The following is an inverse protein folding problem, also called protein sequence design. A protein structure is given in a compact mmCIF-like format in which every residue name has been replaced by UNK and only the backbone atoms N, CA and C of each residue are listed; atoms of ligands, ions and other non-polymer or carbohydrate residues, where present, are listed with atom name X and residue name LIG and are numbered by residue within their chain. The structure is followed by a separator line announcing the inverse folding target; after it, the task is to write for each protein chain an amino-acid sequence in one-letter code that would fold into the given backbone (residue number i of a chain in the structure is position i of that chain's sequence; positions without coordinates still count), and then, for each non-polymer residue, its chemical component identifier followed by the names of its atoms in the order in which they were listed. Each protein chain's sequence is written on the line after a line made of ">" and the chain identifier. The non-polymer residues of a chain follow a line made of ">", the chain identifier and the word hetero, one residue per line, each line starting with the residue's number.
data_IF_721078487737
#
_entry.id   IF_721078487737
#
_cell.length_a   1.000
_cell.length_b   1.000
_cell.length_c   1.000
_cell.angle_alpha   90.00
_cell.angle_beta   90.00
_cell.angle_gamma   90.00
#
_symmetry.space_group_name_H-M   'P 1'
#
loop_
_entity.id
_entity.type
_entity.pdbx_description
1 polymer ?
#
# COMPACT_ATOMS: atom_id res chain seq x y z
N UNK A 1 8.85 24.57 24.58
CA UNK A 1 9.39 25.34 24.01
C UNK A 1 8.63 24.49 22.64
N UNK A 2 7.42 25.28 21.89
CA UNK A 2 6.35 24.72 20.78
C UNK A 2 7.25 23.88 19.48
N UNK A 3 6.93 22.94 19.47
CA UNK A 3 6.37 21.95 18.07
C UNK A 3 6.82 22.58 16.59
N UNK A 4 7.79 21.75 16.16
CA UNK A 4 7.71 21.72 14.51
C UNK A 4 8.01 20.31 14.03
N UNK A 5 7.17 19.40 13.90
CA UNK A 5 6.93 18.48 13.13
C UNK A 5 7.19 19.28 11.37
N UNK A 6 7.82 18.44 10.97
CA UNK A 6 7.94 19.01 8.83
C UNK A 6 6.83 19.08 8.28
N UNK A 7 6.07 19.92 8.24
CA UNK A 7 5.02 20.47 7.51
C UNK A 7 5.33 20.26 6.27
N UNK A 8 5.03 19.16 5.87
CA UNK A 8 5.42 19.61 4.24
C UNK A 8 5.33 20.41 3.28
N UNK A 9 6.20 21.19 2.64
CA UNK A 9 6.22 22.11 1.56
C UNK A 9 5.24 22.15 0.39
N UNK A 10 4.44 23.29 0.18
CA UNK A 10 3.72 23.82 -0.04
C UNK A 10 3.43 23.23 -1.83
N UNK A 11 4.92 22.76 -2.70
CA UNK A 11 5.09 22.46 -3.36
C UNK A 11 4.83 20.91 -3.38
N UNK A 12 5.20 20.11 -2.32
CA UNK A 12 4.97 18.71 -2.35
C UNK A 12 3.48 18.28 -2.20
N UNK A 13 2.87 19.10 -0.79
CA UNK A 13 1.47 19.57 -0.92
C UNK A 13 0.75 19.23 -2.46
N UNK A 14 0.99 20.26 -3.24
CA UNK A 14 -0.01 20.75 -4.87
C UNK A 14 0.64 19.22 -5.52
N UNK A 15 2.38 18.36 -5.11
CA UNK A 15 2.68 17.36 -6.03
C UNK A 15 1.20 16.51 -5.47
N UNK A 16 1.28 15.76 -4.02
CA UNK A 16 0.33 14.61 -3.53
C UNK A 16 -0.76 14.99 -3.97
N UNK A 17 -1.52 16.27 -4.26
CA UNK A 17 -3.00 16.40 -4.23
C UNK A 17 -3.01 16.16 -5.95
N UNK A 18 -1.79 16.17 -6.61
CA UNK A 18 -2.39 16.18 -8.34
C UNK A 18 -2.34 14.76 -8.52
N UNK A 19 -1.34 14.14 -7.93
CA UNK A 19 -1.09 12.26 -7.54
C UNK A 19 -2.50 12.40 -7.60
N UNK A 20 -3.02 11.78 -5.98
CA UNK A 20 -4.29 12.12 -5.92
C UNK A 20 -5.39 12.54 -6.57
N UNK A 21 -5.55 12.79 -7.04
CA UNK A 21 -6.64 13.53 -8.46
C UNK A 21 -6.69 12.91 -9.77
N UNK A 22 -5.37 12.34 -10.18
CA UNK A 22 -5.33 11.80 -11.56
C UNK A 22 -5.47 10.08 -10.69
N UNK A 23 -5.38 9.68 -9.98
CA UNK A 23 -5.55 8.50 -9.24
C UNK A 23 -7.08 8.30 -9.25
N UNK A 24 -7.77 8.94 -8.41
CA UNK A 24 -9.37 9.36 -8.48
C UNK A 24 -10.07 9.10 -9.92
N UNK A 25 -9.42 10.13 -10.44
CA UNK A 25 -10.08 9.67 -12.22
C UNK A 25 -9.76 8.39 -13.11
N UNK A 26 -8.82 7.98 -12.90
CA UNK A 26 -8.50 6.71 -13.17
C UNK A 26 -9.07 5.91 -12.74
N UNK A 27 -9.48 5.29 -10.89
CA UNK A 27 -10.44 4.52 -10.45
C UNK A 27 -11.79 4.58 -10.77
N UNK A 28 -11.95 5.61 -11.09
CA UNK A 28 -13.72 5.99 -11.66
C UNK A 28 -14.12 5.49 -12.62
N UNK A 29 -13.00 6.03 -14.04
CA UNK A 29 -13.02 5.72 -15.17
C UNK A 29 -12.51 4.03 -15.59
N UNK A 30 -12.22 3.99 -14.58
CA UNK A 30 -11.76 2.02 -15.20
C UNK A 30 -13.03 1.41 -14.56
N UNK A 31 -13.49 1.80 -13.50
CA UNK A 31 -14.53 1.28 -12.67
C UNK A 31 -15.66 1.37 -13.79
N UNK A 32 -15.96 2.08 -14.48
CA UNK A 32 -17.46 2.58 -15.73
C UNK A 32 -16.88 1.92 -16.68
N UNK A 33 -16.16 2.09 -17.27
CA UNK A 33 -15.59 1.84 -18.73
C UNK A 33 -14.83 0.63 -18.65
N UNK A 34 -14.00 -0.13 -17.71
CA UNK A 34 -12.88 -1.23 -17.58
C UNK A 34 -11.92 -0.58 -17.98
N UNK A 35 -10.83 -1.51 -17.49
CA UNK A 35 -9.15 -0.86 -17.97
C UNK A 35 -8.58 -0.75 -19.04
N UNK A 36 -9.49 -1.59 -20.13
CA UNK A 36 -8.90 -1.68 -21.66
C UNK A 36 -9.41 -0.49 -22.35
N UNK A 37 -10.76 0.12 -22.10
CA UNK A 37 -11.30 0.79 -22.71
C UNK A 37 -10.92 2.51 -21.77
N UNK A 38 -10.40 2.27 -20.85
CA UNK A 38 -10.37 3.70 -20.78
C UNK A 38 -8.55 3.63 -21.28
N UNK A 39 -8.43 5.08 -21.70
CA UNK A 39 -6.66 5.15 -22.23
C UNK A 39 -6.39 7.08 -21.09
N UNK A 40 -5.30 7.19 -21.01
CA UNK A 40 -4.36 8.28 -20.54
C UNK A 40 -5.00 9.54 -20.60
N UNK A 41 -4.92 9.64 -21.94
CA UNK A 41 -6.29 10.90 -22.18
C UNK A 41 -7.51 11.17 -21.96
N UNK A 42 -8.34 10.20 -21.61
CA UNK A 42 -9.31 10.06 -20.79
C UNK A 42 -9.11 10.41 -19.46
N UNK A 43 -8.06 9.99 -18.69
CA UNK A 43 -7.54 10.51 -17.10
C UNK A 43 -7.13 11.24 -16.99
N UNK A 44 -6.24 11.95 -18.16
CA UNK A 44 -5.63 13.09 -18.13
C UNK A 44 -6.83 14.47 -18.06
N UNK A 45 -7.84 14.36 -18.86
CA UNK A 45 -8.74 15.21 -19.42
C UNK A 45 -9.67 15.31 -17.75
N UNK A 46 -9.97 14.19 -17.48
CA UNK A 46 -11.12 13.96 -16.08
C UNK A 46 -10.30 14.82 -14.75
N UNK A 47 -8.98 14.56 -15.16
CA UNK A 47 -8.42 15.11 -13.59
C UNK A 47 -7.66 16.42 -13.75
N UNK A 48 -8.29 16.89 -15.14
CA UNK A 48 -7.90 18.52 -15.51
C UNK A 48 -6.13 18.88 -15.47
N UNK A 49 -5.92 17.71 -16.15
CA UNK A 49 -4.13 18.07 -16.43
C UNK A 49 -3.58 17.02 -18.16
N UNK A 50 -2.70 17.79 -18.04
CA UNK A 50 -2.13 17.33 -19.51
C UNK A 50 -1.73 16.39 -19.43
N UNK A 51 -1.66 14.94 -20.34
CA UNK A 51 -1.07 13.60 -20.38
C UNK A 51 0.48 13.67 -19.93
N UNK A 52 1.34 14.77 -20.37
CA UNK A 52 2.60 15.07 -20.36
C UNK A 52 2.90 15.22 -18.29
N UNK A 53 1.85 15.83 -18.37
CA UNK A 53 1.58 15.85 -16.83
C UNK A 53 1.29 14.57 -16.22
N UNK A 54 0.26 13.54 -16.19
CA UNK A 54 0.13 12.11 -15.82
C UNK A 54 1.22 11.51 -15.82
N UNK A 55 2.20 11.51 -16.99
CA UNK A 55 3.11 10.35 -16.68
C UNK A 55 4.67 11.22 -16.59
N UNK A 56 4.48 12.46 -15.24
CA UNK A 56 5.64 12.69 -14.75
C UNK A 56 5.25 12.05 -13.49
N UNK A 57 4.02 11.94 -12.98
CA UNK A 57 3.40 11.05 -11.76
C UNK A 57 3.57 9.58 -12.24
N UNK A 58 3.30 9.16 -13.44
CA UNK A 58 3.07 7.65 -13.46
C UNK A 58 3.59 7.10 -14.76
N UNK A 59 4.72 6.19 -14.35
CA UNK A 59 5.08 5.49 -15.70
C UNK A 59 4.52 5.40 -16.57
N UNK A 60 3.07 4.49 -16.82
CA UNK A 60 2.15 4.06 -17.12
C UNK A 60 0.77 4.00 -16.72
N UNK A 61 -0.60 3.33 -17.55
CA UNK A 61 -1.44 3.53 -17.08
C UNK A 61 -1.54 2.59 -15.74
N UNK A 62 -0.88 1.53 -15.74
CA UNK A 62 -1.18 0.48 -15.20
C UNK A 62 -0.40 1.30 -13.18
N UNK A 63 0.28 2.14 -13.09
CA UNK A 63 0.97 2.30 -11.83
C UNK A 63 -0.03 2.86 -11.18
N UNK A 64 -1.39 3.68 -11.60
CA UNK A 64 -2.33 4.35 -11.17
C UNK A 64 -3.34 3.56 -10.47
N UNK A 65 -2.85 2.21 -10.44
CA UNK A 65 -3.65 1.02 -9.66
C UNK A 65 -3.14 0.81 -8.48
N UNK A 66 -1.28 0.78 -8.80
CA UNK A 66 -0.69 0.12 -7.68
C UNK A 66 -0.72 1.47 -6.62
N UNK A 67 -0.87 0.75 -5.13
CA UNK A 67 -1.49 1.53 -3.90
C UNK A 67 -0.52 1.36 -2.64
N UNK A 68 0.07 2.05 -1.57
CA UNK A 68 0.27 1.87 -0.66
C UNK A 68 -0.51 2.03 0.64
N UNK A 69 -1.67 2.58 0.11
CA UNK A 69 -2.96 3.03 1.11
C UNK A 69 -2.92 1.85 2.41
N UNK A 70 -2.92 0.70 1.75
CA UNK A 70 -3.49 -0.23 2.54
C UNK A 70 -2.40 -0.66 3.71
N UNK A 71 -0.70 -0.66 3.04
CA UNK A 71 0.59 -0.60 4.09
C UNK A 71 0.39 0.44 4.68
N UNK A 72 0.24 1.84 4.19
CA UNK A 72 0.14 3.34 4.77
C UNK A 72 -0.68 3.39 6.22
N UNK A 73 -1.92 2.95 5.77
CA UNK A 73 -2.98 2.56 6.88
C UNK A 73 -2.81 1.80 7.82
N UNK A 74 -1.90 0.60 7.56
CA UNK A 74 -1.77 -0.34 8.43
C UNK A 74 -0.76 0.32 9.72
N UNK A 75 0.37 0.91 9.14
CA UNK A 75 1.19 1.45 9.20
C UNK A 75 0.79 3.13 10.57
N UNK A 76 -0.32 3.42 10.12
CA UNK A 76 -1.00 4.51 10.70
C UNK A 76 -1.21 4.05 12.35
N UNK A 77 -1.99 2.32 12.27
CA UNK A 77 -2.40 2.00 13.09
C UNK A 77 -1.13 1.25 13.91
N UNK A 78 -0.31 0.92 13.82
CA UNK A 78 1.08 -0.05 14.11
C UNK A 78 1.47 0.85 15.71
N UNK A 79 1.79 1.88 15.61
CA UNK A 79 1.97 2.05 17.19
C UNK A 79 1.29 2.28 18.10
N UNK A 80 -0.21 2.09 18.11
CA UNK A 80 -1.14 1.74 19.12
C UNK A 80 -1.23 0.22 19.36
N UNK A 81 -0.69 -0.76 18.45
CA UNK A 81 -0.61 -2.12 18.76
C UNK A 81 -0.28 -2.71 20.17
N UNK A 82 -1.14 -3.27 21.07
CA UNK A 82 -0.61 -3.39 22.21
C UNK A 82 0.94 -3.94 22.65
N UNK A 83 1.50 -3.21 23.81
CA UNK A 83 3.30 -3.25 23.68
C UNK A 83 3.90 -4.67 24.08
N UNK A 84 2.92 -5.68 23.74
CA UNK A 84 2.93 -7.26 24.22
C UNK A 84 3.30 -8.11 23.05
N UNK A 85 2.57 -7.39 22.01
CA UNK A 85 2.56 -7.88 20.34
C UNK A 85 3.97 -7.61 20.14
N UNK A 86 4.63 -8.98 19.29
CA UNK A 86 5.48 -8.53 18.32
C UNK A 86 5.32 -7.98 17.57
N UNK A 87 6.86 -7.75 16.50
CA UNK A 87 6.68 -6.55 15.44
C UNK A 87 5.54 -7.34 14.30
N UNK A 88 5.28 -8.62 13.97
CA UNK A 88 4.55 -9.28 13.14
C UNK A 88 3.01 -9.17 13.70
N UNK A 89 2.90 -9.66 15.10
CA UNK A 89 1.83 -8.79 15.84
C UNK A 89 1.06 -7.75 15.84
N UNK A 90 1.94 -6.89 15.71
CA UNK A 90 1.49 -5.61 15.81
C UNK A 90 0.91 -4.93 14.68
N UNK A 91 1.56 -5.37 13.16
CA UNK A 91 1.63 -5.72 11.65
C UNK A 91 0.22 -5.65 11.69
N UNK A 92 0.00 -7.20 12.07
CA UNK A 92 -1.15 -7.73 11.97
C UNK A 92 -2.33 -6.80 12.66
N UNK A 93 -2.44 -6.52 13.93
CA UNK A 93 -3.63 -6.15 14.63
C UNK A 93 -3.37 -4.52 13.40
N UNK A 94 -2.88 -4.12 12.82
CA UNK A 94 -2.96 -2.43 12.18
C UNK A 94 -3.49 -2.93 11.23
N UNK A 95 -3.88 -4.19 10.64
CA UNK A 95 -4.47 -4.43 9.61
C UNK A 95 -5.40 -5.00 9.76
N UNK A 96 -5.83 -5.41 10.87
CA UNK A 96 -7.28 -6.02 11.60
C UNK A 96 -8.11 -4.71 12.04
N UNK A 97 -7.59 -3.59 12.46
CA UNK A 97 -8.66 -2.15 12.41
C UNK A 97 -8.71 -2.15 11.21
N UNK A 98 -7.46 -1.69 10.10
CA UNK A 98 -7.66 -1.72 8.68
C UNK A 98 -8.99 -1.82 7.95
N UNK A 99 -9.23 -3.46 8.21
CA UNK A 99 -10.45 -4.15 7.44
C UNK A 99 -11.25 -3.68 8.27
N UNK A 100 -11.46 -3.79 9.81
CA UNK A 100 -12.58 -3.43 10.12
C UNK A 100 -12.91 -1.86 9.97
N UNK A 101 -12.31 -0.99 9.90
CA UNK A 101 -12.25 0.28 9.42
C UNK A 101 -12.87 0.60 7.33
N UNK A 102 -12.53 0.25 7.13
CA UNK A 102 -13.00 -0.05 5.42
C UNK A 102 -14.45 -0.47 5.39
N UNK A 103 -14.97 -1.65 5.97
CA UNK A 103 -15.81 -2.53 5.59
C UNK A 103 -16.39 -3.23 4.23
N UNK A 104 -17.36 -3.83 4.33
CA UNK A 104 -17.35 -5.01 3.30
C UNK A 104 -17.33 -4.48 1.75
N UNK A 105 -17.54 -3.19 1.45
CA UNK A 105 -17.84 -2.47 0.30
C UNK A 105 -16.25 -2.38 -0.02
N UNK A 106 -15.84 -1.36 0.63
CA UNK A 106 -14.11 -0.89 0.39
C UNK A 106 -12.99 -1.96 0.06
N UNK A 107 -13.73 -3.19 0.83
CA UNK A 107 -12.32 -4.37 0.75
C UNK A 107 -12.63 -4.88 -0.77
N UNK A 108 -13.86 -5.53 -0.90
CA UNK A 108 -13.81 -5.67 -2.34
C UNK A 108 -14.02 -4.79 -3.32
N UNK A 109 -13.71 -3.25 -3.52
CA UNK A 109 -13.08 -2.54 -4.47
C UNK A 109 -11.67 -3.09 -4.27
N UNK A 110 -11.01 -2.94 -3.11
CA UNK A 110 -9.62 -2.98 -2.77
C UNK A 110 -9.17 -4.12 -3.49
N UNK A 111 -10.15 -5.63 -3.31
CA UNK A 111 -9.58 -6.76 -3.98
C UNK A 111 -9.91 -6.56 -5.35
N UNK A 112 -10.85 -6.00 -6.38
CA UNK A 112 -11.09 -6.13 -7.65
C UNK A 112 -9.94 -5.32 -7.84
N UNK A 113 -9.75 -4.02 -7.55
CA UNK A 113 -8.53 -3.29 -7.92
C UNK A 113 -6.88 -4.30 -7.92
N UNK A 114 -6.57 -4.96 -6.87
CA UNK A 114 -5.52 -5.53 -6.52
C UNK A 114 -5.55 -6.83 -7.81
N UNK A 115 -7.01 -7.51 -7.95
CA UNK A 115 -7.03 -8.83 -9.05
C UNK A 115 -6.60 -8.11 -10.25
N UNK A 116 -7.10 -7.37 -10.89
CA UNK A 116 -7.03 -6.36 -11.86
C UNK A 116 -5.64 -6.31 -11.81
N UNK A 117 -4.67 -5.36 -10.94
CA UNK A 117 -3.48 -5.32 -11.40
C UNK A 117 -2.35 -6.43 -11.51
N UNK A 118 -2.74 -7.65 -10.71
CA UNK A 118 -1.75 -8.37 -10.73
C UNK A 118 -1.95 -9.63 -12.12
N UNK A 119 -2.99 -9.20 -12.95
CA UNK A 119 -3.62 -9.77 -14.30
C UNK A 119 -2.08 -8.52 -15.31
N UNK A 120 -1.85 -7.79 -15.22
CA UNK A 120 -1.42 -6.93 -15.73
C UNK A 120 0.17 -6.77 -15.55
N UNK A 121 0.73 -7.29 -17.49
CA UNK A 121 2.34 -7.25 -17.26
C UNK A 121 3.22 -5.69 -16.76
N UNK A 122 2.17 -4.98 -17.19
CA UNK A 122 3.13 -3.80 -17.06
C UNK A 122 2.80 -2.86 -16.02
N UNK A 123 2.35 -3.81 -14.91
CA UNK A 123 2.12 -3.31 -13.35
C UNK A 123 3.73 -3.97 -12.79
N UNK A 124 4.46 -4.90 -13.44
CA UNK A 124 4.94 -5.65 -12.89
C UNK A 124 6.42 -4.57 -12.11
N UNK A 125 6.75 -3.80 -12.59
CA UNK A 125 7.59 -2.86 -12.38
C UNK A 125 7.32 -1.99 -11.48
N UNK A 126 6.14 -0.98 -11.19
CA UNK A 126 5.67 -0.19 -10.79
C UNK A 126 5.70 -0.97 -9.39
N UNK A 127 5.05 -2.17 -9.40
CA UNK A 127 4.77 -3.35 -8.27
C UNK A 127 5.80 -3.52 -7.44
N UNK A 128 6.96 -3.73 -7.84
CA UNK A 128 8.27 -4.19 -7.56
C UNK A 128 8.89 -2.76 -6.60
N UNK A 129 8.78 -1.35 -7.54
CA UNK A 129 9.07 0.01 -6.85
C UNK A 129 8.50 -0.19 -5.59
N UNK A 130 6.87 -0.67 -5.68
CA UNK A 130 6.44 -0.38 -4.38
C UNK A 130 6.32 -1.50 -3.19
N UNK A 131 6.77 -2.39 -3.71
CA UNK A 131 6.88 -3.20 -2.20
C UNK A 131 8.29 -3.26 -1.79
N UNK A 132 9.20 -2.33 -2.69
CA UNK A 132 10.61 -1.88 -1.95
C UNK A 132 10.90 -1.08 -0.96
N UNK A 133 9.86 0.09 -1.00
CA UNK A 133 9.48 1.36 -0.42
C UNK A 133 8.30 1.00 0.11
N UNK A 134 7.72 -0.09 0.67
CA UNK A 134 6.92 -0.47 1.73
C UNK A 134 7.53 -1.26 2.67
N UNK A 135 8.89 -2.19 2.30
CA UNK A 135 9.38 -3.28 2.95
C UNK A 135 10.23 -2.28 3.72
N UNK A 136 11.05 -1.15 3.66
CA UNK A 136 11.71 0.32 4.17
C UNK A 136 10.56 1.02 4.71
N UNK A 137 9.67 1.36 4.44
CA UNK A 137 8.53 1.76 5.66
C UNK A 137 8.16 1.10 6.69
N UNK A 138 7.96 -0.46 6.84
CA UNK A 138 7.73 -1.54 7.68
C UNK A 138 8.52 -1.82 8.66
N UNK A 139 10.36 -2.03 7.76
CA UNK A 139 10.99 -2.14 8.81
C UNK A 139 11.39 -0.56 9.61
N UNK A 140 11.26 0.40 9.23
CA UNK A 140 11.47 1.68 9.89
C UNK A 140 10.46 1.77 11.10
N UNK A 141 9.02 1.02 11.02
CA UNK A 141 8.39 0.83 11.87
C UNK A 141 8.68 -0.03 12.79
N UNK A 142 9.02 -1.29 12.54
CA UNK A 142 9.79 -2.55 13.80
C UNK A 142 10.86 -1.52 14.32
N UNK A 143 11.70 -0.88 13.37
CA UNK A 143 13.11 -0.53 14.35
C UNK A 143 12.38 0.49 15.56
N UNK A 144 11.36 1.63 15.14
CA UNK A 144 10.78 1.97 16.31
C UNK A 144 10.46 1.42 17.60
N UNK A 145 9.48 0.18 16.70
CA UNK A 145 9.04 -0.60 18.03
C UNK A 145 9.88 -1.39 18.68
N UNK A 146 11.20 -1.77 18.26
CA UNK A 146 11.90 -2.46 18.97
C UNK A 146 13.20 -1.59 19.74
N UNK A 147 13.65 -0.44 19.39
CA UNK A 147 14.11 0.33 19.76
C UNK A 147 15.83 0.06 19.05
N UNK A 148 15.79 -0.45 18.05
CA UNK A 148 16.81 -1.18 16.76
C UNK A 148 17.13 -0.30 16.01
N UNK A 149 18.43 -0.27 15.74
CA UNK A 149 18.81 -0.01 14.25
C UNK A 149 18.14 -0.65 12.92
N UNK A 150 18.03 0.20 11.75
CA UNK A 150 17.17 0.11 10.80
C UNK A 150 17.37 -0.89 9.80
N UNK A 151 18.96 -1.05 9.96
CA UNK A 151 19.72 -1.98 8.77
C UNK A 151 19.68 -3.99 9.89
N UNK A 152 19.01 -3.51 11.07
CA UNK A 152 18.70 -4.89 11.82
C UNK A 152 17.44 -5.50 11.53
N UNK A 153 16.64 -4.22 11.07
CA UNK A 153 15.02 -5.02 10.76
C UNK A 153 14.52 -4.94 9.51
N UNK A 154 15.24 -4.53 8.43
CA UNK A 154 14.94 -4.87 6.65
C UNK A 154 14.31 -6.31 6.39
N UNK A 155 14.84 -7.50 7.91
CA UNK A 155 14.39 -8.53 7.16
C UNK A 155 12.90 -9.02 7.81
N UNK A 156 12.14 -8.30 8.87
CA UNK A 156 10.79 -8.28 9.62
C UNK A 156 10.24 -7.82 7.85
N UNK A 157 10.99 -6.32 7.16
CA UNK A 157 9.90 -5.79 6.16
C UNK A 157 9.70 -6.43 4.91
N UNK A 158 10.59 -7.38 4.96
CA UNK A 158 10.85 -8.33 3.66
C UNK A 158 9.54 -9.78 4.17
N UNK A 159 9.89 -9.77 5.14
CA UNK A 159 9.60 -11.41 5.38
C UNK A 159 7.63 -11.02 5.79
N UNK A 160 6.86 -9.60 6.20
CA UNK A 160 5.52 -9.37 6.64
C UNK A 160 5.44 -9.24 5.19
N UNK A 161 5.56 -8.48 4.21
CA UNK A 161 5.27 -8.23 2.65
C UNK A 161 5.33 -9.69 1.82
N UNK A 162 6.51 -10.56 2.01
CA UNK A 162 6.44 -12.03 1.43
C UNK A 162 5.13 -12.80 1.55
N UNK A 163 4.70 -12.75 2.82
CA UNK A 163 3.54 -13.38 3.43
C UNK A 163 2.41 -12.90 2.44
N UNK A 164 1.90 -11.39 2.53
CA UNK A 164 0.99 -10.47 1.98
C UNK A 164 1.31 -10.79 0.55
N UNK A 165 2.14 -10.79 -0.06
CA UNK A 165 2.47 -10.91 -1.99
C UNK A 165 2.09 -12.54 -1.92
N UNK A 166 2.50 -13.58 -0.89
CA UNK A 166 1.93 -15.22 -1.53
C UNK A 166 0.30 -14.89 -1.40
N UNK A 167 -0.57 -14.45 -0.85
CA UNK A 167 -2.04 -14.53 -1.29
C UNK A 167 -2.11 -13.38 -2.46
N UNK A 168 -1.26 -12.57 -2.90
CA UNK A 168 -1.98 -11.57 -3.45
C UNK A 168 -1.70 -12.12 -5.25
N UNK A 169 -0.84 -13.18 -5.31
CA UNK A 169 -0.74 -14.05 -6.69
C UNK A 169 -2.05 -14.24 -7.59
N UNK A 170 -2.55 -13.18 -8.23
CA UNK A 170 -3.65 -13.73 -9.24
C UNK A 170 -5.18 -13.93 -9.18
N UNK A 171 -5.20 -14.42 -7.44
CA UNK A 171 -6.36 -14.61 -6.36
C UNK A 171 -6.56 -13.31 -5.80
N UNK A 172 -7.90 -13.08 -5.59
CA UNK A 172 -8.61 -12.17 -4.43
C UNK A 172 -7.64 -12.42 -3.31
N UNK A 173 -7.47 -11.32 -2.65
CA UNK A 173 -6.79 -11.42 -1.53
C UNK A 173 -8.27 -12.04 -0.20
N UNK A 174 -7.82 -13.15 0.47
CA UNK A 174 -8.73 -13.22 1.41
C UNK A 174 -8.22 -13.20 2.87
N UNK A 175 -8.88 -12.09 3.51
CA UNK A 175 -8.32 -11.78 5.12
C UNK A 175 -7.82 -12.43 5.58
N UNK A 176 -8.59 -13.70 5.56
CA UNK A 176 -8.12 -14.53 7.14
C UNK A 176 -7.42 -15.29 6.37
N UNK A 177 -6.44 -15.77 5.22
CA UNK A 177 -5.69 -15.84 4.97
C UNK A 177 -4.22 -15.23 4.83
N UNK A 178 -4.55 -14.00 4.84
CA UNK A 178 -3.60 -13.13 5.30
C UNK A 178 -3.19 -13.02 7.24
N UNK A 179 -4.30 -13.28 7.50
CA UNK A 179 -4.39 -13.17 8.68
C UNK A 179 -3.26 -14.31 9.89
N UNK A 180 -3.61 -15.41 8.81
CA UNK A 180 -3.40 -16.85 9.42
C UNK A 180 -1.62 -17.06 8.56
N UNK A 181 -1.32 -16.41 7.20
CA UNK A 181 -0.05 -16.10 7.57
C UNK A 181 1.12 -15.19 8.28
N UNK A 182 0.36 -14.35 8.82
CA UNK A 182 1.30 -13.49 9.62
C UNK A 182 1.02 -14.13 10.88
N UNK A 183 0.02 -14.79 11.57
CA UNK A 183 0.50 -15.54 12.93
C UNK A 183 1.12 -16.92 12.39
N UNK A 184 1.42 -17.39 11.21
CA UNK A 184 2.82 -18.57 11.04
C UNK A 184 4.09 -17.84 10.83
N UNK A 185 4.31 -16.63 10.72
CA UNK A 185 5.74 -16.07 10.97
C UNK A 185 5.93 -15.62 11.91
N UNK A 186 5.22 -15.09 12.70
CA UNK A 186 5.13 -14.96 13.87
C UNK A 186 5.34 -15.74 14.87
N UNK A 187 4.75 -17.00 14.64
CA UNK A 187 5.38 -18.45 15.16
C UNK A 187 6.21 -18.72 15.17
N UNK A 188 6.77 -18.47 13.93
CA UNK A 188 8.45 -19.32 12.98
C UNK A 188 9.62 -17.94 13.78
N UNK A 189 9.01 -17.07 13.76
CA UNK A 189 10.50 -15.66 14.48
C UNK A 189 10.14 -15.73 16.26
N UNK A 190 9.55 -16.35 16.45
CA UNK A 190 9.65 -16.61 17.87
C UNK A 190 10.53 -17.63 18.47
N UNK A 191 10.46 -18.81 17.32
CA UNK A 191 11.36 -19.85 17.48
C UNK A 191 12.78 -20.07 17.03
N UNK A 192 13.01 -18.93 16.51
CA UNK A 192 14.67 -18.67 16.35
C UNK A 192 15.49 -18.05 17.04
#
# INVERSE_FOLDING_TARGET
>A
MSDREPRLGLRERKKHRTRENIRRAAHRLIAEHGYAATTVDDIAAMADVSTSTFFRYFPNKAAVLVSDHLVDAVLEHYPEAPAELSPVGAYRWGFEQVIAEMGGAGLSEEVTRQALMYTLPEAAGPLYTQYVVAMEKVAQAVAVRLNLPVDQTGVYGGAILGVTMQFMNGRPTDADRLVNGLNRLDDLLRQA
#
